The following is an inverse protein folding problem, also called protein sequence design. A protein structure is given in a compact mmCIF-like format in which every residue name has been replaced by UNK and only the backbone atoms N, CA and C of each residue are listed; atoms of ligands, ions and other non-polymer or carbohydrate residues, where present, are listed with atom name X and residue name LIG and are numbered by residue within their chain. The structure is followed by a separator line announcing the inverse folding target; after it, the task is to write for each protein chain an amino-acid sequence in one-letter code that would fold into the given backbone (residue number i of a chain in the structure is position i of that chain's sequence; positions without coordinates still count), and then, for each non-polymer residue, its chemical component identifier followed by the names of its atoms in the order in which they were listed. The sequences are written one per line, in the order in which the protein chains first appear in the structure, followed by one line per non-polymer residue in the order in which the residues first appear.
data_IF_152920897106
#
_entry.id   IF_152920897106
#
_cell.length_a   1.000
_cell.length_b   1.000
_cell.length_c   1.000
_cell.angle_alpha   90.00
_cell.angle_beta   90.00
_cell.angle_gamma   90.00
#
_symmetry.space_group_name_H-M   'P 1'
#
loop_
_entity.id
_entity.type
_entity.pdbx_description
1 polymer ?
#
# COMPACT_ATOMS: atom_id res chain seq x y z
N UNK A 1 10.10 -21.85 -59.60
CA UNK A 1 10.41 -20.53 -58.96
C UNK A 1 9.63 -19.68 -58.47
N UNK A 2 8.28 -19.56 -58.24
CA UNK A 2 6.84 -18.98 -57.90
C UNK A 2 6.66 -19.42 -56.35
N UNK A 3 6.64 -21.08 -56.89
CA UNK A 3 6.35 -21.49 -55.07
C UNK A 3 7.41 -20.86 -53.72
N UNK A 4 9.03 -20.88 -54.21
CA UNK A 4 9.44 -20.80 -53.34
C UNK A 4 9.45 -19.38 -52.69
N UNK A 5 9.13 -18.47 -53.52
CA UNK A 5 8.71 -17.01 -52.86
C UNK A 5 7.79 -16.74 -52.10
N UNK A 6 6.61 -17.41 -52.21
CA UNK A 6 5.61 -17.41 -51.12
C UNK A 6 5.42 -18.24 -49.94
N UNK A 7 6.28 -18.82 -49.96
CA UNK A 7 6.66 -19.36 -48.96
C UNK A 7 7.62 -18.45 -47.60
N UNK A 8 8.75 -18.06 -47.88
CA UNK A 8 9.14 -16.94 -47.52
C UNK A 8 8.59 -15.60 -46.93
N UNK A 9 7.72 -15.51 -48.09
CA UNK A 9 6.78 -14.21 -47.42
C UNK A 9 5.47 -14.75 -46.26
N UNK A 10 5.37 -15.30 -46.26
CA UNK A 10 4.35 -16.00 -45.23
C UNK A 10 5.18 -16.29 -43.78
N UNK A 11 6.30 -17.07 -43.64
CA UNK A 11 6.95 -17.30 -42.74
C UNK A 11 7.30 -15.62 -42.08
N UNK A 12 7.84 -14.73 -42.86
CA UNK A 12 8.51 -13.66 -42.77
C UNK A 12 6.84 -12.82 -41.75
N UNK A 13 5.81 -13.00 -41.64
CA UNK A 13 4.90 -12.09 -42.14
C UNK A 13 4.29 -13.00 -40.15
N UNK A 14 4.59 -14.06 -40.30
CA UNK A 14 4.25 -15.07 -39.00
C UNK A 14 5.10 -14.69 -37.64
N UNK A 15 6.44 -14.37 -37.72
CA UNK A 15 7.44 -13.59 -37.17
C UNK A 15 7.17 -12.70 -36.00
N UNK A 16 6.44 -10.94 -36.56
CA UNK A 16 6.11 -10.04 -35.77
C UNK A 16 5.01 -10.26 -34.92
N UNK A 17 4.14 -11.11 -35.02
CA UNK A 17 3.18 -11.23 -34.01
C UNK A 17 3.77 -12.27 -32.82
N UNK A 18 4.90 -12.45 -32.10
CA UNK A 18 5.09 -12.44 -31.15
C UNK A 18 5.42 -12.32 -30.05
N UNK A 19 6.03 -10.79 -30.16
CA UNK A 19 6.75 -9.76 -29.32
C UNK A 19 6.36 -9.26 -28.41
N UNK A 20 4.87 -9.18 -28.32
CA UNK A 20 3.86 -8.31 -27.42
C UNK A 20 3.68 -8.90 -26.67
N UNK A 21 4.13 -9.95 -26.00
CA UNK A 21 3.12 -11.13 -24.76
C UNK A 21 4.84 -10.88 -23.93
N UNK A 22 5.47 -10.83 -24.20
CA UNK A 22 6.64 -10.63 -22.99
C UNK A 22 7.31 -9.16 -21.90
N UNK A 23 6.45 -8.29 -22.39
CA UNK A 23 6.77 -7.01 -21.39
C UNK A 23 5.61 -6.98 -20.48
N UNK A 24 4.29 -7.74 -20.41
CA UNK A 24 3.20 -7.49 -19.78
C UNK A 24 3.74 -8.51 -18.53
N UNK A 25 4.43 -9.84 -18.60
CA UNK A 25 4.80 -10.38 -17.97
C UNK A 25 5.59 -9.80 -16.81
N UNK A 26 6.66 -9.10 -17.20
CA UNK A 26 7.85 -9.03 -16.49
C UNK A 26 7.27 -7.80 -16.00
N UNK A 27 6.58 -6.99 -15.86
CA UNK A 27 5.66 -5.80 -15.29
C UNK A 27 4.96 -6.40 -14.44
N UNK A 28 4.43 -7.21 -14.20
CA UNK A 28 3.42 -8.15 -13.18
C UNK A 28 4.37 -8.22 -12.30
N UNK A 29 5.22 -9.23 -12.75
CA UNK A 29 6.38 -9.77 -11.46
C UNK A 29 7.28 -8.84 -11.04
N UNK A 30 7.11 -7.74 -11.98
CA UNK A 30 8.61 -6.51 -11.17
C UNK A 30 7.50 -6.28 -10.02
N UNK A 31 6.22 -6.07 -10.04
CA UNK A 31 4.81 -4.87 -9.06
C UNK A 31 5.19 -6.00 -8.11
N UNK A 32 4.74 -8.14 -8.22
CA UNK A 32 4.47 -8.42 -7.38
C UNK A 32 6.08 -8.59 -6.67
N UNK A 33 7.14 -8.56 -6.94
CA UNK A 33 8.57 -8.47 -6.38
C UNK A 33 8.71 -7.23 -5.64
N UNK A 34 7.87 -6.13 -6.05
CA UNK A 34 8.13 -4.81 -4.97
C UNK A 34 7.19 -5.03 -3.93
N UNK A 35 5.67 -5.25 -3.94
CA UNK A 35 5.00 -5.96 -2.90
C UNK A 35 5.50 -6.27 -2.46
N UNK A 36 6.18 -7.49 -2.36
CA UNK A 36 6.85 -8.90 -1.64
C UNK A 36 7.91 -7.81 -0.74
N UNK A 37 9.11 -7.07 -1.34
CA UNK A 37 10.39 -6.43 -0.72
C UNK A 37 10.07 -5.77 0.03
N UNK A 38 9.06 -4.74 -0.52
CA UNK A 38 8.30 -3.35 0.43
C UNK A 38 7.84 -4.21 1.78
N UNK A 39 7.48 -5.29 1.92
CA UNK A 39 6.98 -6.24 3.44
C UNK A 39 4.84 -6.09 2.94
N UNK A 40 4.67 -4.75 1.73
CA UNK A 40 2.91 -4.54 1.43
C UNK A 40 2.00 -5.78 1.78
N UNK A 41 2.93 -7.05 1.26
CA UNK A 41 1.80 -8.08 1.37
C UNK A 41 1.44 -9.13 2.61
N UNK A 42 2.51 -8.45 3.66
CA UNK A 42 2.11 -8.54 5.28
C UNK A 42 1.60 -7.33 5.78
N UNK A 43 1.31 -6.25 5.15
CA UNK A 43 0.74 -5.46 5.71
C UNK A 43 -1.09 -5.13 5.71
N UNK A 44 -1.10 -6.07 4.03
CA UNK A 44 -2.59 -6.30 3.75
C UNK A 44 -3.17 -7.53 4.05
N UNK A 45 -2.11 -8.42 5.42
CA UNK A 45 -3.23 -9.62 5.79
C UNK A 45 -3.64 -8.41 7.39
N UNK A 46 -3.56 -7.00 7.88
CA UNK A 46 -3.80 -6.83 8.57
C UNK A 46 -4.81 -5.76 8.50
N UNK A 47 -4.70 -5.15 7.31
CA UNK A 47 -5.96 -4.56 6.17
C UNK A 47 -7.50 -5.21 7.40
N UNK A 48 -7.93 -5.82 7.37
CA UNK A 48 -9.55 -6.59 7.86
C UNK A 48 -9.15 -6.19 9.06
N UNK A 49 -8.61 -6.28 10.03
CA UNK A 49 -8.32 -6.19 11.25
C UNK A 49 -8.14 -4.82 11.94
N UNK A 50 -7.77 -4.11 11.17
CA UNK A 50 -7.51 -2.66 11.43
C UNK A 50 -8.71 -1.87 10.91
N UNK A 51 -9.14 -2.65 9.59
CA UNK A 51 -10.63 -1.69 9.18
C UNK A 51 -11.94 -1.28 10.47
N UNK A 52 -11.75 -2.65 11.32
CA UNK A 52 -12.78 -2.99 11.74
C UNK A 52 -12.67 -2.76 13.09
N UNK A 53 -10.99 -2.31 13.94
CA UNK A 53 -10.84 -1.26 14.62
C UNK A 53 -10.97 -0.39 14.46
N UNK A 54 -10.85 0.51 13.62
CA UNK A 54 -10.91 1.75 13.16
C UNK A 54 -12.48 2.33 13.51
N UNK A 55 -13.47 1.41 12.53
CA UNK A 55 -14.91 1.17 12.86
C UNK A 55 -15.43 0.66 14.38
N UNK A 56 -15.05 0.32 15.12
CA UNK A 56 -15.59 0.26 16.55
C UNK A 56 -14.95 1.46 16.77
N UNK A 57 -14.25 2.32 17.17
CA UNK A 57 -13.48 3.45 17.63
C UNK A 57 -14.23 4.44 17.13
N UNK A 58 -14.92 4.71 16.05
CA UNK A 58 -15.68 5.59 14.78
C UNK A 58 -16.86 5.07 15.18
N UNK A 59 -17.69 4.20 15.72
CA UNK A 59 -19.17 3.97 15.14
C UNK A 59 -19.63 4.58 16.38
N UNK A 60 -19.44 5.21 17.04
CA UNK A 60 -19.71 5.99 18.30
C UNK A 60 -20.93 4.91 19.15
N UNK A 61 -21.76 5.51 19.34
CA UNK A 61 -23.06 4.57 20.20
C UNK A 61 -24.47 4.30 18.93
N UNK A 62 -23.82 3.85 18.22
CA UNK A 62 -24.85 3.45 16.72
C UNK A 62 -25.64 2.64 17.09
N UNK A 63 -27.10 2.45 17.08
CA UNK A 63 -27.83 1.11 17.27
C UNK A 63 -27.62 -0.30 16.36
N UNK A 64 -27.43 -1.04 17.51
CA UNK A 64 -27.24 -2.55 16.64
C UNK A 64 -27.47 -3.04 15.54
N UNK A 65 -28.82 -2.27 14.77
CA UNK A 65 -28.92 -2.76 13.41
C UNK A 65 -27.67 -2.04 12.55
N UNK A 66 -27.42 -0.80 12.74
CA UNK A 66 -26.93 0.26 11.76
C UNK A 66 -25.30 -0.46 12.24
N UNK A 67 -24.89 -0.46 13.49
CA UNK A 67 -23.58 -1.45 13.69
C UNK A 67 -23.31 -2.16 13.10
N UNK A 68 -24.33 -2.93 12.76
CA UNK A 68 -24.00 -4.52 11.96
C UNK A 68 -24.36 -4.44 10.55
N UNK A 69 -24.95 -3.61 10.07
CA UNK A 69 -24.94 -3.17 9.08
C UNK A 69 -23.90 -2.99 8.67
N UNK A 70 -23.07 -2.10 8.79
CA UNK A 70 -21.72 -1.08 8.95
C UNK A 70 -20.46 -2.14 9.09
N UNK A 71 -20.12 -3.07 9.79
CA UNK A 71 -19.51 -4.04 10.05
C UNK A 71 -19.79 -4.85 9.13
N UNK A 72 -20.49 -5.72 8.33
CA UNK A 72 -20.91 -5.85 7.07
C UNK A 72 -20.02 -5.76 6.14
N UNK A 73 -20.67 -4.50 5.83
CA UNK A 73 -20.23 -3.30 4.83
C UNK A 73 -18.62 -3.54 4.38
N UNK A 74 -17.92 -3.03 5.66
CA UNK A 74 -16.22 -3.09 6.05
C UNK A 74 -16.26 -4.44 5.66
N UNK A 75 -16.29 -5.19 6.77
CA UNK A 75 -16.02 -6.72 6.05
C UNK A 75 -15.57 -7.31 4.47
N UNK A 76 -16.95 -6.94 3.52
CA UNK A 76 -17.02 -7.13 2.75
C UNK A 76 -16.30 -6.17 1.88
N UNK A 77 -15.93 -5.10 1.79
CA UNK A 77 -14.76 -3.77 1.52
C UNK A 77 -13.42 -4.04 1.73
N UNK A 78 -12.57 -4.36 2.96
CA UNK A 78 -11.51 -4.37 3.15
C UNK A 78 -11.39 -5.88 2.95
N UNK A 79 -11.43 -6.47 2.53
CA UNK A 79 -11.34 -8.07 2.63
C UNK A 79 -9.50 -8.19 1.63
N UNK A 80 -8.68 -8.41 2.41
CA UNK A 80 -7.26 -8.73 1.94
C UNK A 80 -7.37 -8.76 0.03
N UNK A 81 -8.10 -9.45 -0.39
CA UNK A 81 -8.21 -9.86 -1.63
C UNK A 81 -8.91 -8.52 -2.58
N UNK A 82 -9.32 -7.80 -1.85
CA UNK A 82 -10.26 -6.40 -2.56
C UNK A 82 -9.19 -5.89 -2.33
N UNK A 83 -8.45 -5.69 -1.53
CA UNK A 83 -7.42 -4.46 -1.42
C UNK A 83 -6.02 -4.35 -2.15
N UNK A 84 -5.80 -6.05 -1.80
CA UNK A 84 -4.71 -6.40 -3.26
C UNK A 84 -5.00 -5.95 -4.48
N UNK A 85 -6.17 -6.28 -4.80
CA UNK A 85 -6.84 -5.89 -6.53
C UNK A 85 -6.10 -4.76 -6.45
N UNK A 86 -7.12 -4.22 -5.81
CA UNK A 86 -7.15 -2.07 -5.90
C UNK A 86 -5.63 -1.48 -5.55
N UNK A 87 -5.16 -1.81 -4.57
CA UNK A 87 -3.79 -1.70 -4.98
C UNK A 87 -2.74 -1.99 -6.27
N UNK A 88 -2.92 -3.31 -6.28
CA UNK A 88 -2.12 -3.99 -8.10
C UNK A 88 -2.89 -3.71 -8.84
N UNK A 89 -4.28 -2.49 -9.66
CA UNK A 89 -4.69 -1.45 -10.16
C UNK A 89 -4.30 -0.48 -10.32
N UNK A 90 -4.06 0.06 -9.21
CA UNK A 90 -3.18 1.39 -9.44
C UNK A 90 -1.81 1.54 -9.12
N UNK A 91 -0.72 0.31 -8.87
CA UNK A 91 0.59 0.38 -9.34
C UNK A 91 0.56 -0.33 -10.66
N UNK A 92 -0.64 -0.99 -11.46
CA UNK A 92 -0.45 -0.86 -12.90
C UNK A 92 -0.59 0.36 -13.64
N UNK A 93 -1.79 1.44 -12.84
CA UNK A 93 -1.90 2.23 -13.94
C UNK A 93 -1.10 3.95 -13.46
N UNK A 94 0.25 3.53 -12.43
CA UNK A 94 1.13 4.69 -12.12
C UNK A 94 2.69 3.62 -11.86
N UNK A 95 2.81 2.93 -12.77
CA UNK A 95 3.93 2.08 -13.14
C UNK A 95 4.79 3.12 -13.61
N UNK A 96 5.99 3.32 -13.30
CA UNK A 96 7.23 3.81 -13.99
C UNK A 96 8.22 3.00 -14.60
N UNK A 97 8.26 2.47 -15.67
CA UNK A 97 8.89 1.53 -16.18
C UNK A 97 10.35 1.97 -16.68
N UNK A 98 10.67 2.98 -16.82
CA UNK A 98 12.21 3.73 -16.66
C UNK A 98 12.46 3.57 -15.66
N UNK A 99 11.94 3.58 -14.64
CA UNK A 99 12.58 3.31 -13.11
C UNK A 99 12.49 1.97 -12.35
N UNK A 100 11.42 0.91 -12.45
CA UNK A 100 11.68 -0.15 -11.41
C UNK A 100 12.56 -0.74 -11.99
N UNK A 101 13.69 -0.54 -12.94
CA UNK A 101 15.12 -1.59 -12.69
C UNK A 101 15.45 -1.27 -11.41
N UNK A 102 15.79 0.43 -11.69
CA UNK A 102 16.62 0.69 -10.59
C UNK A 102 16.19 0.91 -9.29
N UNK A 103 14.69 0.79 -9.01
CA UNK A 103 14.24 0.74 -7.51
C UNK A 103 14.29 -1.02 -7.16
N UNK A 104 13.74 -1.87 -8.03
CA UNK A 104 14.19 -2.76 -7.21
C UNK A 104 15.74 -3.38 -7.17
N UNK A 105 16.59 -2.78 -7.55
CA UNK A 105 18.15 -2.80 -7.06
C UNK A 105 18.38 -1.88 -5.71
N UNK A 106 17.94 -0.91 -5.98
CA UNK A 106 17.83 0.13 -4.36
C UNK A 106 17.20 -1.06 -3.34
N UNK A 107 15.63 -1.42 -3.36
CA UNK A 107 15.32 -2.33 -2.78
C UNK A 107 16.14 -3.66 -2.34
N UNK A 108 17.47 -4.06 -2.96
CA UNK A 108 18.13 -5.19 -3.18
C UNK A 108 19.14 -4.40 -2.05
N UNK A 109 19.81 -3.28 -2.04
CA UNK A 109 20.53 -2.88 -1.44
C UNK A 109 21.48 -3.08 0.24
N UNK A 110 22.11 -3.20 0.52
CA UNK A 110 22.63 -3.71 2.22
C UNK A 110 21.80 -2.59 3.15
N UNK A 111 21.41 -1.39 2.62
CA UNK A 111 21.00 0.11 3.41
C UNK A 111 19.55 -0.37 3.60
N UNK A 112 18.76 -0.62 2.16
CA UNK A 112 17.25 -1.00 1.97
C UNK A 112 16.61 -2.33 2.84
N UNK A 113 18.09 -3.25 2.87
CA UNK A 113 18.01 -4.54 3.69
C UNK A 113 17.68 -3.95 5.50
N UNK A 114 18.81 -3.59 5.78
CA UNK A 114 19.14 -3.21 7.09
C UNK A 114 17.79 -2.15 7.44
N UNK A 115 17.48 -1.07 6.64
CA UNK A 115 16.21 -0.40 6.87
C UNK A 115 15.01 -1.46 7.14
N UNK A 116 14.37 -2.04 6.28
CA UNK A 116 13.48 -3.26 6.16
C UNK A 116 13.53 -4.18 7.43
N UNK A 117 14.78 -4.34 8.02
CA UNK A 117 14.81 -5.51 9.30
C UNK A 117 14.50 -4.36 10.21
N UNK A 118 14.93 -2.89 10.36
CA UNK A 118 14.83 -2.23 11.54
C UNK A 118 13.20 -2.19 11.91
N UNK A 119 12.39 -1.77 10.60
CA UNK A 119 10.81 -1.50 10.67
C UNK A 119 11.05 -2.86 10.89
N UNK A 120 10.74 -4.11 10.49
CA UNK A 120 10.38 -5.54 11.53
C UNK A 120 10.51 -5.57 12.46
N UNK A 121 11.69 -5.41 13.02
CA UNK A 121 11.76 -5.41 14.16
C UNK A 121 11.28 -4.64 15.39
N UNK A 122 10.68 -3.11 14.72
CA UNK A 122 9.81 -2.48 15.25
C UNK A 122 8.61 -3.17 16.12
N UNK A 123 8.00 -3.85 15.39
CA UNK A 123 6.47 -4.23 15.53
C UNK A 123 6.91 -5.70 16.04
N UNK A 124 7.98 -6.67 16.75
CA UNK A 124 8.33 -7.20 17.44
C UNK A 124 8.01 -7.48 18.77
N UNK A 125 7.36 -8.01 19.07
CA UNK A 125 7.02 -7.79 20.73
C UNK A 125 8.26 -8.04 21.93
N UNK A 126 9.42 -8.67 21.33
CA UNK A 126 10.58 -8.90 21.71
C UNK A 126 11.32 -8.04 22.10
N UNK A 127 10.94 -6.87 20.97
CA UNK A 127 11.98 -5.03 21.07
C UNK A 127 11.10 -3.91 21.79
N UNK A 128 9.66 -4.72 22.50
CA UNK A 128 9.41 -2.98 23.16
C UNK A 128 9.78 -2.13 23.86
N UNK A 129 10.63 -3.27 24.66
CA UNK A 129 11.56 -2.76 25.93
C UNK A 129 12.29 -1.72 25.38
N UNK A 130 12.99 -1.99 24.11
CA UNK A 130 14.41 -1.31 23.35
C UNK A 130 13.45 0.09 22.92
N UNK A 131 12.61 0.38 22.37
CA UNK A 131 11.24 1.05 21.58
C UNK A 131 11.15 2.05 23.26
N UNK A 132 10.73 1.57 23.67
CA UNK A 132 9.84 1.93 24.84
C UNK A 132 11.03 3.17 25.91
N UNK A 133 11.81 2.22 25.64
CA UNK A 133 13.70 3.03 26.21
C UNK A 133 14.02 3.93 25.33
N UNK A 134 13.87 4.16 24.33
CA UNK A 134 14.20 4.78 23.47
C UNK A 134 13.40 5.85 23.43
N UNK A 135 12.26 5.56 23.71
CA UNK A 135 11.28 6.92 23.50
C UNK A 135 11.22 7.77 25.08
N UNK A 136 11.51 6.82 25.95
CA UNK A 136 11.78 7.57 27.25
C UNK A 136 13.11 8.97 27.11
N UNK A 137 13.88 8.38 26.49
CA UNK A 137 15.27 8.75 26.76
C UNK A 137 15.33 10.34 25.83
N UNK A 138 14.53 10.30 25.07
CA UNK A 138 14.26 11.20 23.96
C UNK A 138 13.70 12.74 24.76
N UNK A 139 13.22 12.66 26.00
CA UNK A 139 12.80 13.73 26.57
C UNK A 139 13.95 14.37 26.96
N UNK A 140 14.72 13.06 27.33
CA UNK A 140 16.14 13.79 28.50
C UNK A 140 17.53 14.05 27.42
N UNK A 141 17.44 13.45 26.18
CA UNK A 141 18.33 13.03 25.49
C UNK A 141 18.15 13.27 23.57
N UNK A 142 17.35 14.93 23.21
CA UNK A 142 16.58 14.66 22.11
C UNK A 142 17.94 14.24 20.86
N UNK A 143 17.66 13.84 20.06
CA UNK A 143 18.02 13.70 18.76
C UNK A 143 18.78 15.00 18.14
N UNK A 144 19.84 14.68 17.53
CA UNK A 144 21.04 16.03 17.27
C UNK A 144 19.83 16.54 16.13
N UNK A 145 20.14 17.55 16.12
CA UNK A 145 19.00 18.43 15.06
C UNK A 145 19.39 18.05 13.35
N UNK A 146 20.49 17.54 13.07
CA UNK A 146 20.75 17.03 11.78
C UNK A 146 20.32 15.75 11.36
N UNK A 147 19.91 14.55 12.55
CA UNK A 147 18.91 13.85 12.53
C UNK A 147 18.07 13.65 12.35
N UNK A 148 17.25 15.16 12.95
CA UNK A 148 15.61 15.21 12.91
C UNK A 148 15.66 15.89 11.66
N UNK A 149 16.08 16.83 11.01
CA UNK A 149 16.14 17.32 9.70
C UNK A 149 16.05 16.24 8.69
N UNK A 150 16.71 15.33 8.47
CA UNK A 150 17.09 14.30 7.62
C UNK A 150 15.33 13.33 7.49
N UNK A 151 14.78 13.52 9.17
CA UNK A 151 13.95 12.60 8.83
C UNK A 151 12.74 13.06 8.47
N UNK A 152 12.58 14.73 8.55
CA UNK A 152 11.69 15.86 8.19
C UNK A 152 11.52 15.45 6.65
N UNK A 153 12.97 15.47 6.35
CA UNK A 153 13.14 15.58 4.51
C UNK A 153 12.98 14.36 3.97
N UNK A 154 12.85 13.14 4.20
CA UNK A 154 12.15 11.80 3.84
C UNK A 154 11.05 12.17 4.37
N UNK A 155 9.94 12.48 4.97
CA UNK A 155 8.57 12.60 5.50
C UNK A 155 8.26 13.59 4.33
N UNK A 156 8.70 14.77 3.81
CA UNK A 156 7.76 15.22 3.09
C UNK A 156 8.71 14.95 1.70
N UNK A 157 9.46 13.80 1.21
CA UNK A 157 10.24 13.38 0.08
C UNK A 157 8.36 12.19 -0.01
N UNK A 158 8.27 11.44 1.33
CA UNK A 158 7.53 10.61 0.97
C UNK A 158 5.98 11.14 1.15
N UNK A 159 5.86 11.86 1.77
CA UNK A 159 4.45 12.32 2.19
C UNK A 159 3.57 11.39 3.01
N UNK A 160 4.19 10.96 4.15
CA UNK A 160 3.88 9.84 5.20
C UNK A 160 2.99 10.32 5.92
N UNK A 161 3.22 11.52 6.48
CA UNK A 161 2.09 12.49 7.23
C UNK A 161 1.39 12.29 6.33
N UNK A 162 0.98 13.49 5.15
CA UNK A 162 -0.18 13.76 4.66
C UNK A 162 -0.99 12.44 4.10
N UNK A 163 -0.08 11.46 3.82
CA UNK A 163 -1.07 10.34 3.38
C UNK A 163 -1.78 9.76 4.43
N UNK A 164 -1.23 9.84 5.62
CA UNK A 164 -1.93 9.41 6.81
C UNK A 164 -2.81 10.27 7.41
N UNK A 165 -2.90 11.28 7.23
CA UNK A 165 -4.38 12.52 7.27
C UNK A 165 -4.97 12.61 6.23
N UNK A 166 -4.62 12.37 4.88
CA UNK A 166 -5.90 12.25 3.67
C UNK A 166 -6.93 11.34 4.08
N UNK A 167 -5.97 9.64 4.40
CA UNK A 167 -6.69 8.18 4.48
C UNK A 167 -7.72 8.20 5.71
N UNK A 168 -7.09 8.88 7.13
CA UNK A 168 -8.07 9.16 7.85
C UNK A 168 -9.20 10.03 8.05
N UNK A 169 -9.14 11.42 6.98
CA UNK A 169 -9.92 12.15 6.61
C UNK A 169 -11.20 11.56 5.10
N UNK A 170 -11.07 10.96 4.39
CA UNK A 170 -11.60 10.08 3.51
C UNK A 170 -12.34 8.85 4.17
N UNK A 171 -11.83 7.90 5.19
CA UNK A 171 -12.64 7.50 6.53
C UNK A 171 -13.49 7.75 7.25
N UNK A 172 -13.20 8.89 7.73
CA UNK A 172 -14.71 9.62 8.31
C UNK A 172 -15.81 10.08 7.28
N UNK A 173 -15.22 10.94 6.58
CA UNK A 173 -16.06 10.76 5.26
C UNK A 173 -17.17 9.72 4.82
N UNK A 174 -16.68 9.02 4.72
CA UNK A 174 -17.01 7.81 3.95
C UNK A 174 -18.33 6.96 5.43
N UNK A 175 -17.77 7.33 6.17
CA UNK A 175 -18.71 6.24 7.66
C UNK A 175 -20.30 8.05 7.47
N UNK A 176 -19.90 8.90 8.00
CA UNK A 176 -20.63 10.29 8.08
C UNK A 176 -21.52 9.91 6.66
N UNK A 177 -21.23 9.68 5.01
CA UNK A 177 -22.06 9.61 4.33
C UNK A 177 -22.97 8.53 4.31
N UNK A 178 -22.40 7.25 4.90
CA UNK A 178 -23.03 5.93 5.07
C UNK A 178 -24.35 6.04 5.61
N UNK A 179 -23.87 6.92 7.20
CA UNK A 179 -24.92 6.97 7.77
C UNK A 179 -25.40 8.23 8.18
N UNK A 180 -25.46 9.28 7.04
CA UNK A 180 -26.23 10.55 6.60
C UNK A 180 -27.82 10.47 6.30
N UNK A 181 -28.47 9.13 5.95
CA UNK A 181 -29.64 8.99 5.70
C UNK A 181 -30.56 8.79 6.98
N UNK A 182 -29.55 8.54 7.83
CA UNK A 182 -30.31 8.09 9.63
C UNK A 182 -29.96 9.00 10.26
N UNK A 183 -28.92 10.10 10.17
CA UNK A 183 -28.95 10.97 11.13
C UNK A 183 -30.04 12.12 11.22
N UNK A 184 -30.01 12.53 12.27
CA UNK A 184 -30.90 14.20 12.72
C UNK A 184 -30.63 15.05 12.00
N UNK A 185 -31.68 16.04 11.21
CA UNK A 185 -31.30 17.00 10.10
C UNK A 185 -30.10 17.97 10.37
N UNK A 186 -29.81 18.12 11.40
CA UNK A 186 -29.19 19.22 12.39
C UNK A 186 -27.46 18.49 12.35
N UNK A 187 -27.18 17.24 12.16
CA UNK A 187 -26.08 16.54 12.21
C UNK A 187 -25.43 15.85 10.89
N UNK A 188 -26.39 16.03 9.48
CA UNK A 188 -26.07 15.83 8.38
C UNK A 188 -25.17 17.07 7.63
N UNK A 189 -23.91 16.27 6.69
CA UNK A 189 -22.88 16.87 6.01
C UNK A 189 -23.61 18.10 4.76
#
# INVERSE_FOLDING_TARGET
MKAVKSIITVCLLGLLSLQSASASSSKDEQINTILEKTGFNKLLKHVPGFSQAVLKQSSGALEPEMSSALSAAFSQAFTTAAVQRDVTLLLNAHYDEANATAYLEHLNSPFSQKMAKLESDTNNPANREDIQAFSAALANQPVAQSRSALVERLDKATRTTDFSTDMQTAFFKAIFVAIEPVMEADMRL
#
